data_IF_560063333173
#
_entry.id   IF_560063333173
#
_cell.length_a   1.000
_cell.length_b   1.000
_cell.length_c   1.000
_cell.angle_alpha   90.00
_cell.angle_beta   90.00
_cell.angle_gamma   90.00
#
_symmetry.space_group_name_H-M   'P 1'
#
loop_
_entity.id
_entity.type
_entity.pdbx_description
1 polymer ?
#
# COMPACT_ATOMS: atom_id res chain seq x y z
N UNK A 1 -3.40 -23.84 13.22
CA UNK A 1 -2.94 -23.37 11.89
C UNK A 1 -2.30 -24.30 11.31
N UNK A 2 -2.53 -24.67 10.23
CA UNK A 2 -2.14 -25.33 9.21
C UNK A 2 -0.80 -24.66 8.42
N UNK A 3 0.28 -25.45 7.62
CA UNK A 3 1.44 -24.96 7.20
C UNK A 3 0.88 -24.48 5.61
N UNK A 4 -0.05 -24.59 4.98
CA UNK A 4 -0.63 -23.94 4.22
C UNK A 4 -0.78 -22.61 4.56
N UNK A 5 -1.65 -22.19 5.21
CA UNK A 5 -1.98 -21.10 5.50
C UNK A 5 -1.00 -20.34 5.85
N UNK A 6 -0.07 -20.94 6.95
CA UNK A 6 1.17 -19.87 7.47
C UNK A 6 2.08 -19.74 6.27
N UNK A 7 2.61 -20.25 5.62
CA UNK A 7 3.01 -20.49 4.22
C UNK A 7 2.53 -19.06 3.21
N UNK A 8 0.92 -19.42 3.04
CA UNK A 8 0.84 -18.64 1.98
C UNK A 8 0.46 -16.74 2.70
N UNK A 9 0.37 -16.66 3.98
CA UNK A 9 -0.04 -15.81 4.68
C UNK A 9 1.85 -14.92 4.61
N UNK A 10 2.54 -15.70 4.76
CA UNK A 10 4.08 -15.56 4.99
C UNK A 10 4.50 -14.64 3.50
N UNK A 11 4.17 -15.27 2.63
CA UNK A 11 4.63 -14.88 0.92
C UNK A 11 3.36 -13.59 0.69
N UNK A 12 2.24 -13.26 1.30
CA UNK A 12 1.31 -12.40 1.06
C UNK A 12 2.48 -11.15 2.22
N UNK A 13 2.64 -11.47 2.78
CA UNK A 13 3.55 -10.32 3.95
C UNK A 13 4.52 -9.91 3.00
N UNK A 14 5.08 -10.90 2.69
CA UNK A 14 6.26 -10.31 1.88
C UNK A 14 6.29 -9.58 0.53
N UNK A 15 5.26 -9.75 -0.11
CA UNK A 15 4.67 -9.42 -1.46
C UNK A 15 4.03 -8.00 -0.85
N UNK A 16 3.64 -7.67 -0.05
CA UNK A 16 3.06 -6.52 0.98
C UNK A 16 4.00 -5.51 1.28
N UNK A 17 5.36 -6.08 1.89
CA UNK A 17 6.98 -5.40 2.38
C UNK A 17 7.42 -4.97 1.30
N UNK A 18 7.27 -5.61 -0.30
CA UNK A 18 7.53 -4.73 -0.97
C UNK A 18 7.01 -2.84 -1.76
N UNK A 19 6.28 -2.84 -0.91
CA UNK A 19 5.04 -2.17 -1.35
C UNK A 19 6.01 -0.53 -1.23
N UNK A 20 5.77 0.32 -1.98
CA UNK A 20 6.09 1.41 -2.24
C UNK A 20 5.77 2.78 -0.68
N UNK A 21 4.91 2.41 -0.10
CA UNK A 21 4.65 2.90 1.43
C UNK A 21 5.75 2.33 2.26
N UNK A 22 5.52 1.10 2.49
CA UNK A 22 6.62 0.35 3.34
C UNK A 22 8.13 -0.18 3.43
N UNK A 23 8.53 0.21 2.47
CA UNK A 23 9.88 -0.07 2.22
C UNK A 23 10.64 1.40 1.20
N UNK A 24 9.72 2.19 0.32
CA UNK A 24 10.75 3.36 -0.60
C UNK A 24 10.79 4.33 0.43
N UNK A 25 9.74 4.68 1.50
CA UNK A 25 9.66 5.84 2.08
C UNK A 25 10.40 6.12 3.55
N UNK A 26 10.64 4.56 4.19
CA UNK A 26 11.99 4.03 4.81
C UNK A 26 13.40 4.02 4.04
N UNK A 27 13.20 3.38 3.23
CA UNK A 27 14.57 3.76 2.60
C UNK A 27 15.17 5.26 2.03
N UNK A 28 14.19 5.92 2.07
CA UNK A 28 14.47 7.69 1.72
C UNK A 28 15.30 8.38 2.70
N UNK A 29 14.29 7.78 4.25
CA UNK A 29 14.36 8.45 6.12
C UNK A 29 16.03 8.19 5.98
N UNK A 30 16.34 6.89 5.62
CA UNK A 30 17.69 5.87 5.83
C UNK A 30 18.65 7.02 5.40
N UNK A 31 18.55 7.57 3.53
CA UNK A 31 19.36 8.12 2.83
C UNK A 31 19.36 9.72 3.15
N UNK A 32 18.38 9.88 4.28
CA UNK A 32 18.58 11.67 4.59
C UNK A 32 19.93 12.00 4.75
N UNK A 33 20.42 12.87 4.33
CA UNK A 33 21.68 13.93 4.67
C UNK A 33 21.79 13.87 6.58
N UNK A 34 22.94 13.66 7.17
CA UNK A 34 23.06 13.32 8.52
C UNK A 34 23.00 12.23 9.46
N UNK A 35 22.72 12.29 10.33
CA UNK A 35 22.99 11.31 11.42
C UNK A 35 21.34 10.65 11.66
N UNK A 36 21.38 9.43 11.21
CA UNK A 36 20.16 8.06 10.77
C UNK A 36 19.52 8.45 12.27
N UNK A 37 17.73 8.93 12.07
CA UNK A 37 16.63 9.90 13.20
C UNK A 37 16.30 7.97 13.70
N UNK A 38 16.86 6.83 13.77
CA UNK A 38 16.36 6.17 14.23
C UNK A 38 14.71 5.87 14.65
N UNK A 39 14.61 6.62 15.60
CA UNK A 39 13.16 6.91 16.30
C UNK A 39 12.23 7.92 15.44
N UNK A 40 12.50 8.34 14.22
CA UNK A 40 11.46 8.75 13.06
C UNK A 40 10.99 7.85 12.21
N UNK A 41 12.33 6.99 11.60
CA UNK A 41 11.88 5.39 11.00
C UNK A 41 10.85 4.81 12.06
N UNK A 42 11.65 4.16 13.33
CA UNK A 42 10.66 3.47 14.02
C UNK A 42 8.93 4.13 14.16
N UNK A 43 8.63 5.43 14.40
CA UNK A 43 7.78 5.63 14.33
C UNK A 43 7.15 5.93 13.11
N UNK A 44 7.66 6.19 11.93
CA UNK A 44 6.90 5.78 10.46
C UNK A 44 6.59 4.63 10.58
N UNK A 45 7.17 3.32 11.12
CA UNK A 45 7.26 1.51 10.68
C UNK A 45 6.09 1.39 11.99
N UNK A 46 5.62 1.78 12.58
CA UNK A 46 4.90 1.86 14.22
C UNK A 46 3.28 2.51 13.77
N UNK A 47 3.69 3.78 12.86
CA UNK A 47 2.17 3.94 12.35
C UNK A 47 1.33 3.15 10.86
N UNK A 48 2.22 2.71 10.41
CA UNK A 48 2.04 1.54 9.12
C UNK A 48 1.36 0.48 9.71
N UNK A 49 2.40 0.03 10.32
CA UNK A 49 2.01 -1.36 11.34
C UNK A 49 0.43 -1.28 12.17
N UNK A 50 0.29 -0.08 13.14
CA UNK A 50 -0.80 0.21 13.42
C UNK A 50 -1.81 0.38 13.08
N UNK A 51 -2.11 1.46 11.84
CA UNK A 51 -2.67 1.77 11.00
C UNK A 51 -3.57 0.56 10.10
N UNK A 52 -2.48 -0.47 9.69
CA UNK A 52 -3.19 -1.68 9.18
C UNK A 52 -3.46 -2.61 9.79
N UNK A 53 -3.15 -3.21 11.21
CA UNK A 53 -3.61 -3.77 12.36
C UNK A 53 -5.18 -3.30 13.11
N UNK A 54 -5.20 -1.67 13.27
CA UNK A 54 -6.68 -1.28 13.20
C UNK A 54 -7.31 -1.36 11.87
N UNK A 55 -7.09 -1.18 10.58
CA UNK A 55 -8.15 -1.62 9.79
C UNK A 55 -8.50 -3.13 9.43
N UNK A 56 -7.45 -3.99 9.69
CA UNK A 56 -7.75 -5.37 9.90
C UNK A 56 -8.57 -6.08 10.95
N UNK A 57 -8.17 -5.56 12.15
CA UNK A 57 -9.37 -5.46 12.85
C UNK A 57 -10.58 -5.55 13.03
N UNK A 58 -10.82 -3.53 12.52
CA UNK A 58 -12.22 -3.31 11.65
C UNK A 58 -13.12 -4.33 10.78
N UNK A 59 -12.17 -4.91 10.35
CA UNK A 59 -12.56 -5.69 9.11
C UNK A 59 -12.79 -7.40 9.49
N UNK A 60 -11.97 -7.86 10.45
CA UNK A 60 -11.86 -9.37 11.33
C UNK A 60 -13.55 -8.93 12.25
N UNK A 61 -13.53 -8.03 12.74
CA UNK A 61 -14.49 -7.72 13.84
C UNK A 61 -16.18 -7.68 13.47
N UNK A 62 -15.94 -7.75 12.09
CA UNK A 62 -17.20 -7.72 11.19
C UNK A 62 -17.95 -6.48 11.40
N UNK A 63 -16.65 -4.95 10.60
CA UNK A 63 -17.05 -4.18 10.49
C UNK A 63 -17.69 -3.84 9.25
N UNK A 64 -16.87 -5.11 8.40
CA UNK A 64 -17.79 -5.74 6.74
C UNK A 64 -18.96 -5.76 6.75
N UNK A 65 -20.01 -6.19 7.82
CA UNK A 65 -21.10 -5.98 7.97
C UNK A 65 -21.75 -4.39 7.91
N UNK A 66 -20.69 -3.73 8.28
CA UNK A 66 -21.26 -2.08 8.11
C UNK A 66 -20.73 -1.73 6.59
N UNK A 67 -19.74 -1.89 5.99
CA UNK A 67 -19.48 -1.67 4.72
C UNK A 67 -20.18 -2.51 4.07
N UNK A 68 -21.15 -3.51 3.96
CA UNK A 68 -22.00 -4.12 3.14
C UNK A 68 -23.13 -3.15 2.90
N UNK A 69 -23.74 -2.52 4.06
CA UNK A 69 -24.67 -1.08 3.76
C UNK A 69 -24.17 -0.16 3.03
N UNK A 70 -22.33 -0.04 2.87
CA UNK A 70 -21.57 0.96 1.89
C UNK A 70 -21.92 0.31 0.69
N UNK A 71 -21.93 -1.10 0.95
CA UNK A 71 -21.73 -1.46 -0.72
C UNK A 71 -22.95 -1.67 -1.30
N UNK A 72 -24.08 -1.80 -0.65
CA UNK A 72 -25.75 -1.24 -1.47
C UNK A 72 -25.72 -0.23 -1.88
N UNK A 73 -25.32 0.88 -1.45
CA UNK A 73 -25.09 2.80 -1.94
C UNK A 73 -23.79 2.47 -3.10
N UNK A 74 -23.06 1.65 -3.17
CA UNK A 74 -21.99 1.40 -4.19
C UNK A 74 -22.42 0.76 -5.59
N UNK A 75 -23.86 0.11 -5.12
CA UNK A 75 -24.86 -0.74 -6.25
C UNK A 75 -25.91 0.22 -6.72
N UNK A 76 -25.72 1.21 -6.25
CA UNK A 76 -26.91 2.44 -7.08
C UNK A 76 -26.40 2.49 -8.45
N UNK A 77 -27.44 2.52 -9.64
CA UNK A 77 -26.65 3.00 -10.86
C UNK A 77 -25.66 4.43 -11.22
N UNK A 78 -25.93 5.05 -10.39
CA UNK A 78 -25.22 6.62 -9.98
C UNK A 78 -23.62 6.10 -9.74
N UNK A 79 -23.37 4.92 -8.88
CA UNK A 79 -22.43 5.00 -8.44
C UNK A 79 -21.75 3.56 -8.93
N UNK A 80 -22.41 2.86 -10.06
CA UNK A 80 -21.80 2.30 -10.87
C UNK A 80 -21.31 2.97 -12.13
N UNK A 81 -21.53 4.20 -12.44
CA UNK A 81 -21.50 4.70 -13.34
C UNK A 81 -20.54 5.70 -13.09
N UNK A 82 -20.42 6.25 -12.21
CA UNK A 82 -18.72 6.65 -11.27
C UNK A 82 -17.90 6.21 -11.49
N UNK A 83 -17.76 4.48 -11.03
CA UNK A 83 -17.13 3.78 -10.88
C UNK A 83 -16.55 3.45 -12.25
N UNK A 84 -17.40 3.39 -13.52
CA UNK A 84 -17.09 3.52 -14.77
C UNK A 84 -15.75 4.45 -15.13
N UNK A 85 -16.93 5.71 -14.79
CA UNK A 85 -15.80 7.19 -15.19
C UNK A 85 -14.70 6.79 -14.36
N UNK A 86 -14.41 6.41 -13.20
CA UNK A 86 -13.45 6.59 -12.54
C UNK A 86 -12.70 5.51 -13.06
N UNK A 87 -12.97 4.19 -13.18
CA UNK A 87 -11.90 3.13 -14.02
C UNK A 87 -11.67 3.72 -15.35
N UNK A 88 -11.84 4.37 -16.43
CA UNK A 88 -11.84 4.63 -17.71
C UNK A 88 -11.04 6.01 -17.12
N UNK A 89 -10.98 6.86 -16.60
CA UNK A 89 -10.17 7.76 -16.17
C UNK A 89 -8.75 7.45 -15.58
N UNK A 90 -9.03 6.72 -14.23
CA UNK A 90 -7.35 5.82 -14.12
C UNK A 90 -6.77 5.08 -15.25
N UNK A 91 -7.68 4.18 -16.37
CA UNK A 91 -6.75 3.66 -17.63
C UNK A 91 -6.34 4.67 -18.46
N UNK A 92 -6.87 5.68 -18.93
CA UNK A 92 -6.61 6.43 -19.43
C UNK A 92 -5.68 7.85 -18.99
N UNK A 93 -5.65 8.14 -17.70
CA UNK A 93 -4.24 8.57 -17.14
C UNK A 93 -3.16 8.15 -17.13
N UNK A 94 -3.14 6.84 -16.59
CA UNK A 94 -2.06 5.76 -16.61
C UNK A 94 -1.03 5.44 -18.27
N UNK A 95 -1.99 5.95 -19.40
CA UNK A 95 -1.51 5.62 -20.47
C UNK A 95 -1.25 6.96 -21.35
N UNK A 96 -1.25 8.10 -20.40
CA UNK A 96 -0.70 9.21 -21.11
C UNK A 96 0.15 9.71 -20.56
N UNK A 97 1.65 9.92 -21.76
CA UNK A 97 2.87 9.29 -21.34
C UNK A 97 3.82 11.08 -20.41
N UNK A 98 2.87 11.74 -20.66
CA UNK A 98 3.00 13.08 -19.65
C UNK A 98 2.89 12.87 -18.39
N UNK A 99 2.20 11.77 -17.83
CA UNK A 99 2.21 11.90 -16.38
C UNK A 99 2.89 10.87 -15.88
N UNK A 100 3.77 10.05 -16.58
CA UNK A 100 4.62 8.88 -16.66
C UNK A 100 6.02 9.31 -16.25
N UNK A 101 6.06 10.37 -16.23
CA UNK A 101 6.91 11.64 -15.52
C UNK A 101 7.22 12.56 -14.81
N UNK A 102 5.75 13.21 -14.37
CA UNK A 102 5.21 14.13 -14.19
C UNK A 102 4.76 13.47 -12.77
N UNK A 103 4.05 12.83 -12.03
CA UNK A 103 3.81 11.99 -10.95
C UNK A 103 4.90 11.52 -9.83
N UNK A 104 6.17 11.43 -10.82
CA UNK A 104 7.27 10.82 -10.08
C UNK A 104 8.64 11.94 -10.42
N UNK A 105 7.95 13.33 -10.76
CA UNK A 105 9.30 14.17 -10.88
C UNK A 105 9.92 14.36 -9.81
N UNK A 106 11.85 14.51 -10.02
CA UNK A 106 12.28 15.15 -9.08
C UNK A 106 11.70 16.48 -8.33
N UNK A 107 10.92 17.21 -8.44
CA UNK A 107 10.53 18.20 -7.99
C UNK A 107 9.46 17.78 -6.85
N UNK A 108 8.41 16.45 -6.74
CA UNK A 108 7.78 16.77 -5.09
C UNK A 108 7.88 16.04 -4.62
N UNK A 109 8.85 14.68 -5.43
CA UNK A 109 9.58 13.90 -4.05
C UNK A 109 10.53 14.59 -3.45
N UNK A 110 11.15 15.40 -3.94
CA UNK A 110 12.05 16.32 -3.12
C UNK A 110 11.77 17.23 -2.41
N UNK A 111 10.48 17.88 -3.03
CA UNK A 111 9.91 18.88 -1.99
C UNK A 111 9.22 18.24 -0.64
N UNK A 112 8.43 17.15 -0.95
CA UNK A 112 8.08 16.10 -0.11
C UNK A 112 9.74 15.66 0.84
N UNK A 113 10.75 15.11 0.43
CA UNK A 113 11.64 15.16 0.93
C UNK A 113 12.00 16.10 2.31
N UNK A 114 12.01 17.13 1.47
CA UNK A 114 12.70 18.25 2.39
C UNK A 114 11.77 18.69 3.19
N UNK A 115 10.64 18.49 3.24
CA UNK A 115 9.43 18.46 4.22
C UNK A 115 9.64 16.93 5.32
N UNK A 116 9.80 15.62 4.76
CA UNK A 116 9.97 14.88 5.99
C UNK A 116 11.35 14.80 6.67
N UNK A 117 12.58 15.32 6.02
CA UNK A 117 13.89 15.56 6.34
C UNK A 117 14.17 16.89 7.52
N UNK A 118 13.61 17.86 6.57
CA UNK A 118 14.21 19.19 7.10
C UNK A 118 13.17 20.02 7.98
N UNK A 119 11.83 19.74 8.56
CA UNK A 119 11.29 20.56 9.37
C UNK A 119 9.93 20.06 9.44
N UNK A 120 9.43 18.51 9.33
CA UNK A 120 8.51 17.94 9.64
C UNK A 120 8.64 16.96 11.12
N UNK A 121 7.63 17.92 11.91
CA UNK A 121 7.54 17.08 13.70
C UNK A 121 6.74 15.90 13.50
N UNK A 122 6.91 15.58 14.70
CA UNK A 122 5.96 14.02 14.97
C UNK A 122 4.81 14.06 14.05
N UNK A 123 3.83 14.73 14.19
CA UNK A 123 2.95 14.69 13.49
C UNK A 123 2.57 14.71 11.91
N UNK A 124 3.70 15.80 11.33
CA UNK A 124 3.69 15.49 9.97
C UNK A 124 4.48 14.08 9.30
N UNK A 125 5.34 13.32 10.33
CA UNK A 125 5.25 12.39 10.03
C UNK A 125 4.33 10.83 10.15
N UNK A 126 3.55 10.85 11.18
CA UNK A 126 2.37 10.23 11.00
C UNK A 126 1.20 10.04 9.80
N UNK A 127 1.10 12.05 9.53
CA UNK A 127 0.26 12.30 8.12
C UNK A 127 0.81 11.57 7.11
N UNK A 128 2.14 11.74 6.49
CA UNK A 128 2.65 10.92 5.59
C UNK A 128 2.78 9.54 5.83
N UNK A 129 2.65 8.66 6.74
CA UNK A 129 2.68 7.47 6.94
C UNK A 129 0.91 7.21 7.07
N UNK A 130 0.03 7.55 7.08
CA UNK A 130 -1.32 7.36 6.93
C UNK A 130 -1.51 7.94 5.70
N UNK A 131 -1.25 8.94 4.92
CA UNK A 131 -1.58 8.99 3.44
C UNK A 131 -0.77 7.98 2.79
N UNK A 132 0.16 7.75 3.11
CA UNK A 132 0.38 6.53 2.27
C UNK A 132 -0.03 5.53 2.25
N UNK A 133 -0.13 4.96 3.81
CA UNK A 133 -1.15 3.60 4.09
C UNK A 133 -2.34 3.66 3.13
N UNK A 134 -2.98 5.04 3.30
CA UNK A 134 -4.39 5.21 2.73
C UNK A 134 -4.29 5.27 1.03
N UNK A 135 -3.53 5.63 0.48
CA UNK A 135 -3.49 5.38 -0.80
C UNK A 135 -2.58 3.97 -1.32
N UNK A 136 -2.06 3.23 -0.86
CA UNK A 136 -1.92 1.76 -0.54
C UNK A 136 -3.40 0.88 -0.80
N UNK A 137 -3.91 1.43 0.46
CA UNK A 137 -5.32 0.47 0.89
C UNK A 137 -6.08 0.36 -0.77
N UNK A 138 -5.93 1.09 -1.69
CA UNK A 138 -6.83 0.61 -2.78
C UNK A 138 -5.77 -0.67 -3.56
N UNK A 139 -4.71 -0.23 -3.44
CA UNK A 139 -3.93 -1.55 -4.30
C UNK A 139 -3.61 -2.98 -3.54
N UNK A 140 -3.72 -2.74 -2.05
CA UNK A 140 -4.02 -3.70 -0.27
C UNK A 140 -4.66 -5.48 -1.32
N UNK A 141 -4.37 -5.57 -2.53
CA UNK A 141 -4.90 -7.30 -2.98
C UNK A 141 -4.16 -8.23 -1.96
N UNK A 142 -3.00 -8.24 -1.85
CA UNK A 142 -2.28 -9.11 -0.52
C UNK A 142 -3.01 -9.17 0.47
N UNK A 143 -3.33 -7.88 1.32
CA UNK A 143 -3.62 -7.80 2.52
C UNK A 143 -5.05 -8.03 2.92
N UNK A 144 -5.66 -7.67 1.65
CA UNK A 144 -7.44 -8.05 1.81
C UNK A 144 -7.62 -9.28 1.34
N UNK A 145 -6.85 -10.32 0.84
CA UNK A 145 -6.32 -11.54 0.54
C UNK A 145 -6.24 -12.82 1.82
N UNK A 146 -5.14 -12.01 2.85
CA UNK A 146 -4.85 -12.35 3.96
C UNK A 146 -5.82 -12.46 5.00
N UNK A 147 -6.79 -11.20 5.15
CA UNK A 147 -7.76 -11.29 5.76
C UNK A 147 -8.79 -12.33 4.98
N UNK A 148 -9.42 -12.33 3.78
CA UNK A 148 -10.47 -13.29 3.32
C UNK A 148 -10.00 -14.40 3.97
N UNK A 149 -8.79 -15.16 4.03
CA UNK A 149 -8.07 -16.36 3.95
C UNK A 149 -8.13 -16.67 6.10
N UNK A 150 -8.32 -15.30 6.84
CA UNK A 150 -8.56 -15.46 7.83
C UNK A 150 -9.82 -15.31 8.85
N UNK A 151 -10.49 -14.81 7.96
CA UNK A 151 -12.32 -15.03 7.86
C UNK A 151 -12.64 -16.58 7.49
N UNK A 152 -12.02 -16.65 6.73
CA UNK A 152 -12.48 -18.43 6.00
C UNK A 152 -11.84 -19.71 6.89
N UNK A 153 -11.30 -19.10 7.77
CA UNK A 153 -10.30 -20.41 8.43
C UNK A 153 -11.10 -20.60 9.92
N UNK A 154 -10.81 -22.04 10.23
CA UNK A 154 -11.15 -22.76 11.50
C UNK A 154 -10.24 -21.99 12.60
N UNK A 155 -9.77 -20.86 12.43
CA UNK A 155 -8.70 -20.28 13.74
C UNK A 155 -9.89 -19.34 14.32
N UNK A 156 -9.35 -20.12 15.92
CA UNK A 156 -10.21 -19.45 17.02
C UNK A 156 -9.74 -17.59 17.14
N UNK A 157 -10.99 -16.71 17.08
CA UNK A 157 -10.74 -15.27 17.04
C UNK A 157 -9.67 -15.01 17.32
N UNK A 158 -9.19 -14.92 18.85
CA UNK A 158 -7.56 -14.54 19.10
C UNK A 158 -6.68 -15.06 18.18
N UNK A 159 -6.65 -16.31 17.92
CA UNK A 159 -5.74 -16.73 17.05
C UNK A 159 -5.43 -16.09 15.52
N UNK A 160 -6.66 -15.46 15.24
CA UNK A 160 -6.81 -14.62 13.84
C UNK A 160 -6.30 -13.20 14.55
N UNK A 161 -6.36 -12.97 15.30
CA UNK A 161 -5.96 -11.85 15.99
C UNK A 161 -4.16 -11.62 15.65
N UNK A 162 -3.80 -12.60 16.96
CA UNK A 162 -2.68 -12.51 16.31
C UNK A 162 -1.44 -13.20 15.76
N UNK A 163 -2.03 -14.37 14.49
CA UNK A 163 -1.85 -14.43 13.27
C UNK A 163 -1.95 -12.56 12.29
N UNK A 164 -2.86 -11.99 11.93
CA UNK A 164 -2.45 -10.60 11.63
C UNK A 164 -1.64 -9.57 12.29
N UNK A 165 -1.78 -9.73 13.56
CA UNK A 165 -0.33 -9.26 14.26
C UNK A 165 1.03 -9.16 13.70
N UNK A 166 0.89 -10.79 13.31
CA UNK A 166 2.08 -11.49 12.95
C UNK A 166 2.63 -11.17 11.48
N UNK A 167 1.63 -10.91 10.73
CA UNK A 167 1.68 -10.44 9.58
C UNK A 167 2.18 -9.25 9.19
N UNK A 168 1.73 -8.08 9.99
CA UNK A 168 1.79 -7.18 10.00
C UNK A 168 2.99 -6.76 10.68
N UNK A 169 3.91 -7.09 11.31
CA UNK A 169 5.11 -7.73 11.77
C UNK A 169 6.40 -8.14 10.32
N UNK A 170 5.70 -9.00 9.83
CA UNK A 170 6.56 -9.58 8.81
C UNK A 170 6.85 -8.49 7.62
N UNK A 171 5.32 -7.65 7.67
CA UNK A 171 5.58 -6.96 6.52
C UNK A 171 6.72 -5.18 6.70
N UNK A 172 6.75 -4.78 7.99
CA UNK A 172 7.57 -3.39 8.17
C UNK A 172 8.67 -4.57 8.85
N UNK A 173 8.79 -5.80 8.55
CA UNK A 173 10.71 -6.10 9.28
C UNK A 173 11.62 -5.83 7.80
N UNK A 174 11.57 -5.77 7.02
CA UNK A 174 12.31 -5.62 6.21
C UNK A 174 12.79 -3.99 6.20
N UNK A 175 12.27 -3.25 6.51
CA UNK A 175 12.80 -2.32 6.86
C UNK A 175 13.02 -2.01 7.70
N UNK A 176 12.73 -2.28 9.20
CA UNK A 176 13.53 -2.68 10.14
C UNK A 176 15.12 -3.38 10.28
N UNK A 177 14.97 -4.02 9.46
CA UNK A 177 16.33 -4.92 9.02
C UNK A 177 17.52 -4.04 8.44
N UNK A 178 16.88 -3.33 7.78
CA UNK A 178 17.69 -2.07 6.88
C UNK A 178 17.73 -1.06 7.89
N UNK A 179 17.05 -0.82 9.02
CA UNK A 179 17.39 0.56 9.85
C UNK A 179 18.46 0.18 10.69
N UNK A 180 18.15 -1.50 11.19
CA UNK A 180 19.46 -2.20 11.64
C UNK A 180 20.86 -2.29 11.22
N UNK A 181 20.88 -2.43 9.98
CA UNK A 181 21.85 -2.61 9.26
C UNK A 181 22.61 -1.37 9.20
N UNK A 182 21.65 -0.35 8.73
CA UNK A 182 22.04 0.81 8.61
C UNK A 182 22.93 1.63 9.61
N UNK A 183 22.39 1.63 11.23
CA UNK A 183 23.40 2.26 12.63
C UNK A 183 24.09 0.72 12.61
N UNK A 184 24.20 -0.44 12.31
CA UNK A 184 25.59 -0.82 12.79
C UNK A 184 26.93 -1.04 11.65
N UNK A 185 26.17 -0.71 10.01
CA UNK A 185 27.15 -0.92 9.31
C UNK A 185 27.09 -0.03 8.08
N UNK A 186 26.79 1.28 8.61
CA UNK A 186 26.40 2.40 7.93
C UNK A 186 27.10 2.80 6.71
N UNK A 187 29.03 2.33 6.49
CA UNK A 187 29.70 2.08 5.22
C UNK A 187 29.19 1.49 4.60
N UNK A 188 28.60 0.40 4.83
CA UNK A 188 28.56 -1.18 3.55
C UNK A 188 27.02 -1.13 3.38
N UNK A 189 25.73 -0.51 3.99
CA UNK A 189 24.67 -0.38 3.32
C UNK A 189 24.34 0.68 2.53
N UNK A 190 25.35 1.50 2.76
CA UNK A 190 25.28 3.12 2.02
C UNK A 190 24.72 2.76 0.18
N UNK A 191 26.05 1.90 -0.04
CA UNK A 191 25.83 1.75 -1.78
C UNK A 191 24.28 0.48 -1.83
N UNK A 192 24.00 0.02 -1.51
CA UNK A 192 22.78 -1.04 -1.45
C UNK A 192 21.37 0.03 -1.19
N UNK A 193 21.70 0.74 -0.30
CA UNK A 193 20.19 1.89 -0.22
C UNK A 193 19.98 2.79 -1.31
N UNK A 194 21.61 2.90 -1.96
CA UNK A 194 21.52 3.94 -2.94
C UNK A 194 20.99 3.78 -4.02
N UNK A 195 21.39 2.05 -4.33
CA UNK A 195 20.49 0.92 -5.44
C UNK A 195 19.16 0.73 -5.75
N UNK A 196 18.83 1.09 -4.00
CA UNK A 196 17.64 0.41 -3.75
C UNK A 196 17.01 2.02 -4.26
N UNK A 197 16.92 3.00 -3.90
CA UNK A 197 16.67 4.43 -4.23
C UNK A 197 16.34 4.64 -5.74
N UNK A 198 17.76 4.53 -6.71
CA UNK A 198 17.56 4.25 -8.12
C UNK A 198 16.87 3.32 -8.48
N UNK A 199 16.53 2.57 -8.19
CA UNK A 199 15.80 0.65 -9.12
C UNK A 199 14.48 1.59 -8.62
N UNK A 200 13.76 2.21 -7.77
CA UNK A 200 12.82 2.36 -7.61
C UNK A 200 12.11 3.63 -8.17
N UNK A 201 13.36 4.80 -8.01
CA UNK A 201 13.12 5.67 -9.12
C UNK A 201 12.74 5.61 -10.72
N UNK A 202 13.62 4.49 -11.06
CA UNK A 202 13.69 3.78 -12.62
C UNK A 202 12.30 3.22 -12.64
N UNK A 203 12.32 2.35 -11.80
CA UNK A 203 11.05 1.14 -12.23
C UNK A 203 9.83 1.78 -11.94
N UNK A 204 9.80 2.65 -10.57
CA UNK A 204 8.28 2.82 -10.16
C UNK A 204 7.09 4.12 -10.94
N UNK A 205 7.77 4.65 -11.34
CA UNK A 205 6.93 5.20 -12.56
C UNK A 205 5.94 4.27 -13.70
N UNK A 206 7.04 3.55 -13.59
CA UNK A 206 6.58 2.43 -14.95
C UNK A 206 5.34 1.42 -14.05
N UNK A 207 5.49 0.90 -13.22
CA UNK A 207 5.00 0.12 -12.46
C UNK A 207 3.78 0.63 -12.04
N UNK A 208 3.91 1.73 -11.74
CA UNK A 208 2.58 2.43 -10.53
C UNK A 208 1.77 2.93 -11.96
N UNK A 209 1.85 3.31 -13.22
CA UNK A 209 1.05 3.41 -14.27
C UNK A 209 0.63 2.66 -14.56
N UNK A 210 1.11 0.90 -14.88
CA UNK A 210 0.73 -0.36 -15.25
C UNK A 210 -0.14 -1.05 -14.32
N UNK A 211 0.11 -0.74 -12.66
CA UNK A 211 -0.57 -1.35 -11.22
C UNK A 211 -1.93 -0.13 -11.47
N UNK A 212 -1.77 1.23 -11.84
CA UNK A 212 -3.14 2.01 -12.03
C UNK A 212 -4.15 2.18 -12.93
N UNK A 213 -3.18 1.46 -14.55
CA UNK A 213 -4.06 1.13 -15.41
C UNK A 213 -4.71 -0.66 -15.57
N UNK A 214 -4.30 -1.23 -14.68
CA UNK A 214 -5.09 -2.43 -14.79
C UNK A 214 -6.33 -2.91 -13.35
N UNK A 215 -5.95 -1.64 -12.08
CA UNK A 215 -6.69 -1.49 -11.26
C UNK A 215 -8.04 -0.56 -12.33
N UNK A 216 -7.58 0.59 -13.33
CA UNK A 216 -8.72 1.48 -13.52
C UNK A 216 -9.45 0.14 -14.83
N UNK A 217 -8.66 -0.66 -15.53
CA UNK A 217 -9.65 -1.74 -16.24
C UNK A 217 -10.26 -2.61 -15.88
N UNK A 218 -10.40 -3.33 -14.30
CA UNK A 218 -10.64 -3.90 -13.90
C UNK A 218 -12.08 -2.92 -12.99
N UNK A 219 -11.95 -1.94 -12.72
CA UNK A 219 -13.08 -1.51 -12.15
C UNK A 219 -13.97 -0.99 -13.21
N UNK A 220 -13.40 -0.53 -14.45
CA UNK A 220 -14.04 -0.28 -15.70
C UNK A 220 -15.07 -1.69 -16.22
N UNK A 221 -14.39 -2.50 -16.28
CA UNK A 221 -14.79 -4.01 -16.80
C UNK A 221 -16.19 -4.43 -15.62
N UNK A 222 -15.75 -4.50 -14.75
CA UNK A 222 -16.61 -4.40 -13.49
C UNK A 222 -18.19 -4.05 -13.60
N UNK A 223 -17.57 -2.79 -13.51
CA UNK A 223 -18.85 -1.77 -14.14
C UNK A 223 -20.07 -1.77 -14.75
N UNK A 224 -19.04 -2.50 -16.17
CA UNK A 224 -19.70 -2.70 -17.59
C UNK A 224 -20.39 -4.46 -17.43
N UNK A 225 -19.98 -5.13 -16.60
CA UNK A 225 -20.97 -6.34 -16.47
C UNK A 225 -21.83 -5.90 -15.12
N UNK A 226 -22.08 -5.19 -14.31
CA UNK A 226 -23.37 -4.84 -14.08
C UNK A 226 -24.15 -3.92 -14.56
N UNK A 227 -23.91 -3.64 -16.26
CA UNK A 227 -24.92 -2.28 -16.76
C UNK A 227 -25.35 -3.16 -18.22
N UNK A 228 -26.06 -4.07 -17.86
CA UNK A 228 -26.67 -4.84 -19.05
C UNK A 228 -27.29 -3.80 -20.28
N UNK A 229 -27.96 -3.10 -19.71
CA UNK A 229 -28.14 -1.87 -20.82
C UNK A 229 -27.29 -1.44 -21.56
N UNK A 230 -25.94 -1.22 -21.05
CA UNK A 230 -24.59 -0.66 -21.90
C UNK A 230 -24.30 -2.08 -23.07
N UNK A 231 -24.34 -3.01 -22.75
CA UNK A 231 -24.22 -4.84 -23.39
C UNK A 231 -24.69 -4.85 -24.92
N UNK A 232 -26.47 -4.67 -24.39
CA UNK A 232 -27.36 -4.05 -25.10
C UNK A 232 -27.29 -3.06 -26.66
N UNK A 233 -26.69 -2.01 -25.78
CA UNK A 233 -26.36 -0.83 -26.73
C UNK A 233 -24.69 -1.02 -27.76
N UNK A 234 -24.05 -2.00 -27.42
CA UNK A 234 -23.00 -2.37 -28.04
C UNK A 234 -23.17 -3.40 -28.77
N UNK A 235 -24.42 -4.48 -29.00
CA UNK A 235 -24.58 -5.56 -29.62
C UNK A 235 -25.84 -5.68 -30.53
#
# INVERSE_FOLDING_TARGET
>A
MTFALAATLLVLALVDSTSFGTLLIPVWLLLAPGRVRAGRVLLFLGTVAAFYLLVGLALLLGLGAALAGLVDLLETPWAVRAQLALGIGMLVLSLLPGRRRQDSGPGRLTRWRERATGGAGAGGLVALALTAALVEVATMLPYLGAIGLLLTSDLAPWARVTTLAGYCLVMVLPALVLLAARVLAHRFVQPVLERLSRSFERTGPELTAWVVGIVGFLLARDAVARMPELLDLLG
#
